data_IF_724758451964
#
_entry.id   IF_724758451964
#
_cell.length_a   1.000
_cell.length_b   1.000
_cell.length_c   1.000
_cell.angle_alpha   90.00
_cell.angle_beta   90.00
_cell.angle_gamma   90.00
#
_symmetry.space_group_name_H-M   'P 1'
#
loop_
_entity.id
_entity.type
_entity.pdbx_description
1 polymer ?
#
# COMPACT_ATOMS: atom_id res chain seq x y z
N UNK A 1 1.25 -10.37 -19.34
CA UNK A 1 0.56 -10.22 -18.59
C UNK A 1 -0.90 -9.48 -18.11
N UNK A 2 -1.67 -9.09 -19.61
CA UNK A 2 -2.46 -8.30 -19.78
C UNK A 2 -3.87 -8.81 -19.28
N UNK A 3 -4.20 -10.29 -19.73
CA UNK A 3 -5.69 -9.95 -19.63
C UNK A 3 -6.00 -10.59 -17.77
N UNK A 4 -4.57 -11.12 -17.52
CA UNK A 4 -4.07 -11.71 -15.83
C UNK A 4 -4.35 -10.29 -14.98
N UNK A 5 -4.11 -9.15 -15.36
CA UNK A 5 -3.89 -7.95 -14.57
C UNK A 5 -5.50 -7.19 -14.72
N UNK A 6 -6.01 -7.27 -16.36
CA UNK A 6 -7.15 -6.59 -15.75
C UNK A 6 -8.36 -7.43 -14.74
N UNK A 7 -8.32 -8.67 -15.27
CA UNK A 7 -9.14 -10.04 -13.94
C UNK A 7 -9.21 -9.05 -12.51
N UNK A 8 -7.79 -9.35 -12.39
CA UNK A 8 -7.24 -8.53 -10.52
C UNK A 8 -7.70 -7.54 -10.31
N UNK A 9 -7.71 -6.35 -11.05
CA UNK A 9 -7.95 -4.71 -10.92
C UNK A 9 -9.33 -5.07 -11.14
N UNK A 10 -10.27 -5.63 -11.82
CA UNK A 10 -11.68 -5.73 -11.65
C UNK A 10 -12.22 -6.31 -10.95
N UNK A 11 -11.09 -7.39 -10.15
CA UNK A 11 -11.97 -7.91 -8.65
C UNK A 11 -11.17 -6.96 -7.36
N UNK A 12 -10.13 -6.34 -7.62
CA UNK A 12 -10.18 -4.79 -6.74
C UNK A 12 -11.10 -4.05 -6.70
N UNK A 13 -11.55 -3.57 -7.79
CA UNK A 13 -12.31 -2.22 -7.88
C UNK A 13 -13.87 -3.25 -7.25
N UNK A 14 -14.38 -4.60 -8.03
CA UNK A 14 -15.35 -4.52 -7.01
C UNK A 14 -15.51 -5.31 -5.95
N UNK A 15 -14.29 -5.40 -5.07
CA UNK A 15 -14.19 -5.11 -3.53
C UNK A 15 -13.99 -3.67 -2.84
N UNK A 16 -13.39 -3.00 -3.88
CA UNK A 16 -13.49 -1.50 -3.07
C UNK A 16 -15.11 -1.15 -2.93
N UNK A 17 -15.72 -1.27 -4.37
CA UNK A 17 -17.27 -0.53 -4.28
C UNK A 17 -17.88 -1.37 -3.25
N UNK A 18 -17.73 -2.76 -3.08
CA UNK A 18 -18.50 -3.23 -2.17
C UNK A 18 -18.54 -2.82 -0.71
N UNK A 19 -17.06 -2.68 -0.39
CA UNK A 19 -16.76 -2.15 0.98
C UNK A 19 -17.01 -1.01 1.50
N UNK A 20 -16.89 0.65 0.21
CA UNK A 20 -17.45 1.83 0.30
C UNK A 20 -18.76 1.84 -0.03
N UNK A 21 -19.44 1.31 -0.21
CA UNK A 21 -21.19 1.02 -0.18
C UNK A 21 -21.61 0.52 1.16
N UNK A 22 -20.49 -1.04 1.93
CA UNK A 22 -21.07 -1.30 2.91
C UNK A 22 -20.34 -1.49 3.99
N UNK A 23 -19.81 -0.49 4.11
CA UNK A 23 -18.83 0.03 5.37
C UNK A 23 -19.35 1.02 6.35
N UNK A 24 -20.43 0.75 6.93
CA UNK A 24 -21.10 1.49 8.03
C UNK A 24 -20.09 1.93 9.57
N UNK A 25 -18.79 1.27 9.47
CA UNK A 25 -17.73 1.42 10.72
C UNK A 25 -16.69 2.00 10.31
N UNK A 26 -15.70 1.45 11.04
CA UNK A 26 -14.27 2.80 10.65
C UNK A 26 -13.73 1.48 9.30
N UNK A 27 -12.65 2.11 9.18
CA UNK A 27 -11.89 1.92 7.97
C UNK A 27 -10.51 0.84 7.81
N UNK A 28 -10.33 0.66 9.36
CA UNK A 28 -9.12 -0.05 9.56
C UNK A 28 -9.67 -1.93 9.94
N UNK A 29 -10.92 -1.58 9.70
CA UNK A 29 -11.16 -2.91 9.49
C UNK A 29 -10.89 -3.73 8.23
N UNK A 30 -10.87 -2.68 6.96
CA UNK A 30 -10.55 -3.21 5.58
C UNK A 30 -9.33 -3.09 5.01
N UNK A 31 -9.10 -1.68 5.73
CA UNK A 31 -7.78 -1.04 4.77
C UNK A 31 -6.29 -0.77 6.13
N UNK A 32 -5.41 -1.26 5.43
CA UNK A 32 -4.05 -0.51 5.72
C UNK A 32 -3.50 0.70 4.71
N UNK A 33 -2.78 1.61 5.54
CA UNK A 33 -1.54 2.36 4.67
C UNK A 33 -0.50 2.07 4.58
N UNK A 34 -0.44 2.42 3.10
CA UNK A 34 0.82 2.33 2.33
C UNK A 34 1.87 3.62 2.30
N UNK A 35 2.53 3.83 3.59
CA UNK A 35 2.65 5.04 3.56
C UNK A 35 4.53 5.14 2.63
N UNK A 36 5.08 6.42 2.96
CA UNK A 36 5.89 6.73 2.11
C UNK A 36 7.02 7.27 3.12
N UNK A 37 8.40 6.32 3.06
CA UNK A 37 9.34 7.29 4.27
C UNK A 37 10.64 7.05 3.27
N UNK A 38 11.41 8.93 3.30
CA UNK A 38 12.78 8.46 2.10
C UNK A 38 13.70 7.67 3.07
N UNK A 39 14.52 7.30 2.28
CA UNK A 39 15.78 6.15 2.77
C UNK A 39 16.81 6.99 3.77
N UNK A 40 16.78 6.30 4.33
CA UNK A 40 18.10 6.02 5.44
C UNK A 40 19.30 5.95 5.53
N UNK A 41 20.39 6.21 5.98
CA UNK A 41 21.77 5.54 6.00
C UNK A 41 21.26 4.13 6.47
N UNK A 42 21.54 3.19 5.28
CA UNK A 42 21.29 2.09 5.68
C UNK A 42 23.04 1.01 4.96
N UNK A 43 23.15 -0.29 6.12
CA UNK A 43 24.74 -0.62 6.38
C UNK A 43 24.85 -1.12 5.17
N UNK A 44 23.87 -1.37 3.54
CA UNK A 44 24.33 -2.58 2.71
C UNK A 44 23.98 -1.04 1.35
N UNK A 45 23.37 -0.18 1.27
CA UNK A 45 23.29 0.70 -0.08
C UNK A 45 23.59 2.42 0.80
N UNK A 46 23.79 3.35 -0.15
CA UNK A 46 24.09 4.76 -0.05
C UNK A 46 22.82 5.73 -0.22
N UNK A 47 22.62 5.27 -0.89
CA UNK A 47 20.43 5.45 -0.80
C UNK A 47 19.86 6.53 -0.07
N UNK A 48 20.12 7.71 0.20
CA UNK A 48 19.55 8.30 1.10
C UNK A 48 19.35 9.75 0.73
N UNK A 49 17.31 10.31 0.94
CA UNK A 49 17.03 11.02 1.49
C UNK A 49 15.81 10.66 -0.27
N UNK A 50 15.43 12.28 -0.54
CA UNK A 50 14.79 12.09 -1.97
C UNK A 50 16.28 11.74 -3.05
N UNK A 51 15.69 11.16 -4.35
CA UNK A 51 14.58 10.67 -4.67
C UNK A 51 14.09 9.49 -4.21
N UNK A 52 14.83 8.70 -3.51
CA UNK A 52 14.62 7.19 -3.00
C UNK A 52 13.67 7.43 -2.01
N UNK A 53 13.07 5.54 -2.18
CA UNK A 53 11.58 5.76 -0.77
C UNK A 53 12.08 4.73 -0.50
N UNK A 54 11.15 4.13 0.78
CA UNK A 54 10.96 2.93 1.73
C UNK A 54 9.54 2.76 1.67
N UNK A 55 8.88 1.52 1.17
CA UNK A 55 7.55 1.51 2.03
C UNK A 55 7.13 1.23 3.10
N UNK A 56 6.25 1.57 3.71
CA UNK A 56 5.49 2.06 5.04
C UNK A 56 4.27 1.11 5.02
N UNK A 57 4.18 0.11 5.51
CA UNK A 57 2.63 -0.74 5.79
C UNK A 57 2.52 -0.39 7.13
N UNK A 58 1.45 0.89 7.61
CA UNK A 58 1.19 0.93 8.79
C UNK A 58 -0.41 0.58 8.97
N UNK A 59 -0.89 0.69 10.12
CA UNK A 59 -2.35 1.11 10.32
C UNK A 59 -2.55 2.43 10.13
N UNK A 60 -4.14 2.88 9.70
CA UNK A 60 -4.73 3.50 9.71
C UNK A 60 -4.91 4.86 10.96
N UNK A 61 -4.66 5.98 10.71
CA UNK A 61 -4.40 6.74 11.95
C UNK A 61 -6.30 7.25 12.20
N UNK A 62 -6.20 8.24 13.38
CA UNK A 62 -7.88 7.94 13.88
C UNK A 62 -8.87 8.98 12.41
N UNK A 63 -7.93 9.44 12.17
CA UNK A 63 -8.23 10.97 11.07
C UNK A 63 -9.06 9.83 9.74
N UNK A 64 -7.71 8.87 9.32
CA UNK A 64 -8.06 8.14 7.73
C UNK A 64 -9.16 6.82 8.63
N UNK A 65 -9.08 6.64 9.72
CA UNK A 65 -10.59 5.79 10.38
C UNK A 65 -11.67 6.19 9.88
N UNK A 66 -11.57 7.42 10.23
CA UNK A 66 -13.52 8.00 10.61
C UNK A 66 -13.33 8.66 9.20
N UNK A 67 -12.65 8.59 7.97
CA UNK A 67 -12.64 9.18 7.00
C UNK A 67 -14.11 8.53 6.25
N UNK A 68 -15.09 9.58 6.05
CA UNK A 68 -16.17 9.29 4.63
C UNK A 68 -15.35 8.80 3.33
N UNK A 69 -15.31 7.35 3.11
CA UNK A 69 -14.99 7.02 1.31
C UNK A 69 -16.25 7.18 0.81
N UNK A 70 -16.34 7.53 -0.39
CA UNK A 70 -17.67 7.61 -0.99
C UNK A 70 -17.14 6.94 -2.68
N UNK A 71 -15.73 7.21 -2.74
CA UNK A 71 -15.29 6.71 -4.24
C UNK A 71 -14.06 6.22 -3.98
N UNK A 72 -13.65 5.24 -5.16
CA UNK A 72 -12.13 4.30 -5.44
C UNK A 72 -10.99 5.33 -5.42
N UNK A 73 -11.12 6.50 -5.85
CA UNK A 73 -10.38 7.60 -5.93
C UNK A 73 -9.87 7.96 -4.45
N UNK A 74 -10.60 8.30 -3.75
CA UNK A 74 -9.75 8.39 -2.79
C UNK A 74 -9.24 7.26 -2.10
N UNK A 75 -9.39 5.99 -1.91
CA UNK A 75 -8.37 4.46 -1.87
C UNK A 75 -7.22 4.99 -2.17
N UNK A 76 -6.92 5.57 -3.73
CA UNK A 76 -5.79 6.11 -4.33
C UNK A 76 -4.95 6.93 -3.70
N UNK A 77 -5.72 8.09 -3.34
CA UNK A 77 -5.25 9.44 -3.03
C UNK A 77 -4.64 9.46 -1.64
N UNK A 78 -5.34 8.06 -0.87
CA UNK A 78 -5.10 8.23 0.38
C UNK A 78 -4.16 6.77 0.33
N UNK A 79 -3.17 6.42 -0.34
CA UNK A 79 -2.93 4.89 -0.68
C UNK A 79 -3.26 4.19 0.72
N UNK A 80 -4.35 4.04 0.07
CA UNK A 80 -5.23 2.16 1.14
C UNK A 80 -4.87 1.36 -0.09
N UNK A 81 -4.63 0.48 1.07
CA UNK A 81 -4.72 -1.48 0.53
C UNK A 81 -5.36 -1.72 1.39
N UNK A 82 -5.83 -3.01 0.78
CA UNK A 82 -6.43 -4.09 1.64
C UNK A 82 -5.92 -4.96 2.66
N UNK A 83 -6.80 -4.90 3.85
CA UNK A 83 -5.52 -5.12 5.36
C UNK A 83 -6.01 -6.95 5.11
N UNK A 84 -6.54 -7.52 4.81
CA UNK A 84 -6.73 -9.05 4.80
C UNK A 84 -5.16 -9.74 3.63
N UNK A 85 -4.52 -9.19 3.03
CA UNK A 85 -3.10 -9.56 2.30
C UNK A 85 -2.26 -8.55 2.00
N UNK A 86 -1.87 -7.76 3.10
CA UNK A 86 -0.98 -7.11 3.23
C UNK A 86 0.30 -7.52 4.54
N UNK A 87 1.34 -7.72 4.68
CA UNK A 87 2.27 -7.89 5.27
C UNK A 87 1.94 -7.53 6.51
N UNK A 88 2.69 -7.72 7.95
CA UNK A 88 2.67 -6.84 8.94
C UNK A 88 3.15 -5.67 8.92
N UNK A 89 2.33 -4.88 9.91
CA UNK A 89 3.26 -3.52 10.23
C UNK A 89 4.89 -3.08 10.08
N UNK A 90 5.31 -2.36 9.17
CA UNK A 90 6.77 -1.93 9.18
C UNK A 90 6.96 -1.57 7.90
N UNK A 91 8.55 -1.31 8.09
CA UNK A 91 9.26 -0.95 6.62
C UNK A 91 9.98 -2.14 6.10
N UNK A 92 9.80 -1.66 4.72
CA UNK A 92 9.61 -2.44 3.42
C UNK A 92 10.51 -2.01 2.54
N UNK A 93 12.07 -2.43 3.00
CA UNK A 93 12.94 -2.17 2.52
C UNK A 93 13.32 -3.18 1.47
N UNK A 94 13.90 -2.51 0.33
CA UNK A 94 14.53 -3.32 -0.99
C UNK A 94 16.04 -3.62 -0.20
N UNK A 95 16.58 -3.45 0.52
CA UNK A 95 18.23 -3.36 0.62
C UNK A 95 18.25 -4.90 2.13
N UNK A 96 16.79 -4.43 3.01
CA UNK A 96 16.91 -5.33 4.02
C UNK A 96 16.84 -7.05 3.86
N UNK A 97 17.52 -7.57 4.19
CA UNK A 97 17.23 -9.14 4.01
C UNK A 97 16.05 -9.70 5.42
N UNK A 98 15.01 -8.71 5.82
CA UNK A 98 13.73 -8.73 6.46
C UNK A 98 12.89 -8.56 5.81
N UNK A 99 13.00 -7.86 4.52
CA UNK A 99 12.01 -7.14 3.98
C UNK A 99 12.17 -6.84 2.51
N UNK A 100 13.14 -7.54 2.10
CA UNK A 100 13.68 -7.20 0.53
C UNK A 100 13.15 -8.29 -0.29
N UNK A 101 12.63 -9.51 0.31
CA UNK A 101 11.66 -10.88 -0.09
C UNK A 101 10.27 -10.67 0.42
N UNK A 102 9.45 -9.35 0.08
CA UNK A 102 7.81 -9.10 0.48
C UNK A 102 6.98 -9.63 -0.62
N UNK A 103 6.50 -10.85 -0.72
CA UNK A 103 5.30 -11.11 -1.66
C UNK A 103 4.11 -10.59 -1.31
N UNK A 104 3.49 -9.41 -2.21
CA UNK A 104 2.27 -9.10 -1.90
C UNK A 104 1.57 -10.81 -2.65
N UNK A 105 0.28 -10.47 -2.07
CA UNK A 105 -1.03 -11.69 -2.27
C UNK A 105 -1.54 -11.20 -3.72
N UNK A 106 -1.71 -11.51 -4.53
CA UNK A 106 -2.28 -11.76 -5.98
C UNK A 106 -4.15 -11.37 -5.56
N UNK A 107 -4.53 -11.39 -4.66
CA UNK A 107 -5.94 -10.87 -4.22
C UNK A 107 -5.55 -9.60 -3.34
N UNK A 108 -4.23 -9.27 -2.93
CA UNK A 108 -4.28 -7.57 -2.37
C UNK A 108 -4.40 -6.42 -2.98
N UNK A 109 -5.69 -5.80 -3.17
CA UNK A 109 -6.08 -4.67 -3.78
C UNK A 109 -4.77 -3.52 -3.39
N UNK A 110 -4.45 -3.26 -3.61
CA UNK A 110 -2.86 -1.99 -3.40
C UNK A 110 -3.49 -0.67 -4.52
N UNK A 111 -4.21 -0.17 -3.68
CA UNK A 111 -5.26 1.35 -4.52
C UNK A 111 -3.87 2.17 -4.79
N UNK A 112 -2.84 2.26 -3.68
CA UNK A 112 -1.92 3.90 -4.15
C UNK A 112 -0.99 3.58 -4.68
N UNK A 113 -0.59 4.65 -5.50
CA UNK A 113 0.55 4.40 -6.19
C UNK A 113 1.79 4.80 -5.93
N UNK A 114 2.99 4.28 -6.08
CA UNK A 114 4.38 5.04 -5.62
C UNK A 114 4.48 6.47 -6.71
N UNK A 115 5.32 6.82 -5.77
CA UNK A 115 5.34 8.42 -6.05
C UNK A 115 7.03 8.58 -6.22
N UNK A 116 8.12 7.65 -5.84
CA UNK A 116 9.35 7.77 -5.85
C UNK A 116 9.96 7.92 -7.25
N UNK A 117 10.86 8.54 -7.66
CA UNK A 117 11.45 9.02 -9.03
C UNK A 117 12.49 8.32 -8.93
N UNK A 118 12.60 7.69 -8.14
CA UNK A 118 14.30 6.75 -8.37
C UNK A 118 13.91 5.14 -7.89
N UNK A 119 13.83 5.13 -6.57
CA UNK A 119 14.05 3.84 -6.32
C UNK A 119 12.47 3.47 -5.09
N UNK A 120 12.02 2.68 -5.76
CA UNK A 120 10.33 2.28 -5.02
C UNK A 120 11.27 1.24 -3.80
N UNK A 121 10.11 1.44 -2.90
CA UNK A 121 9.73 0.02 -1.99
C UNK A 121 9.84 -1.04 -2.66
N UNK A 122 9.90 -2.07 -1.70
CA UNK A 122 9.36 -3.56 -2.25
C UNK A 122 8.35 -3.89 -2.35
N UNK A 123 7.33 -2.94 -1.61
CA UNK A 123 5.77 -3.60 -2.31
C UNK A 123 5.17 -2.66 -3.11
N UNK A 124 5.46 -1.80 -3.45
CA UNK A 124 5.10 -0.81 -4.44
C UNK A 124 6.01 -0.41 -5.43
N UNK A 125 6.78 -1.43 -5.93
CA UNK A 125 7.53 -1.95 -7.06
C UNK A 125 6.73 -2.76 -7.83
#
# INVERSE_FOLDING_TARGET
>A
MKNYNESMMMLDYLEAESVIKKNTGTNDKWFKKIDKKYREKASYNKLEGAPHQWDVVRDLNDDEKSKKLTAIDQLVDNNFATKHGLPGNGHYRTEGFDSAYTVVNMMTGIYGGNTSKSTAGSISF
#
